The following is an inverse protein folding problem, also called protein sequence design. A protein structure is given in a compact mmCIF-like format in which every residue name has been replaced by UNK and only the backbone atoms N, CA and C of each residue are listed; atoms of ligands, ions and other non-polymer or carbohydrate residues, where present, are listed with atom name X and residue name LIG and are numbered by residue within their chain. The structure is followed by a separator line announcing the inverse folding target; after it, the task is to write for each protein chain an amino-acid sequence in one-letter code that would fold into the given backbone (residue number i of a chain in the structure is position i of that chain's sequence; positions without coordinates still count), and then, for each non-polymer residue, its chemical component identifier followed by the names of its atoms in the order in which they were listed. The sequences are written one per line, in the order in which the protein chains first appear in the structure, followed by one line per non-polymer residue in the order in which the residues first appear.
data_IF_199114091373
#
_entry.id   IF_199114091373
#
_cell.length_a   1.000
_cell.length_b   1.000
_cell.length_c   1.000
_cell.angle_alpha   90.00
_cell.angle_beta   90.00
_cell.angle_gamma   90.00
#
_symmetry.space_group_name_H-M   'P 1'
#
loop_
_entity.id
_entity.type
_entity.pdbx_description
1 polymer ?
#
# COMPACT_ATOMS: atom_id res chain seq x y z
N UNK A 1 -53.11 -49.84 23.81
CA UNK A 1 -52.36 -50.55 22.63
C UNK A 1 -51.89 -49.51 21.67
N UNK A 2 -50.90 -48.55 21.96
CA UNK A 2 -50.39 -47.78 20.96
C UNK A 2 -48.81 -48.33 20.66
N UNK A 3 -48.63 -48.57 19.27
CA UNK A 3 -46.87 -48.68 18.92
C UNK A 3 -46.53 -47.50 19.19
N UNK A 4 -44.80 -47.15 19.60
CA UNK A 4 -44.41 -45.62 19.73
C UNK A 4 -43.52 -46.32 18.08
N UNK A 5 -43.55 -44.41 17.05
CA UNK A 5 -42.57 -44.41 16.70
C UNK A 5 -41.27 -44.30 16.66
N UNK A 6 -40.55 -44.77 16.50
CA UNK A 6 -38.70 -44.53 16.83
C UNK A 6 -38.50 -43.21 15.79
N UNK A 7 -37.66 -42.19 16.39
CA UNK A 7 -36.69 -40.66 15.18
C UNK A 7 -35.67 -41.48 15.04
N UNK A 8 -35.39 -41.75 14.04
CA UNK A 8 -34.01 -42.17 13.31
C UNK A 8 -33.10 -40.44 13.35
N UNK A 9 -32.34 -39.56 14.07
CA UNK A 9 -31.24 -39.14 14.49
C UNK A 9 -30.58 -39.13 13.82
N UNK A 10 -30.05 -38.45 12.28
CA UNK A 10 -29.28 -38.56 11.26
C UNK A 10 -28.17 -37.31 11.56
N UNK A 11 -27.12 -37.99 12.22
CA UNK A 11 -26.27 -36.77 11.96
C UNK A 11 -25.29 -36.60 10.77
N UNK A 12 -25.71 -35.09 10.43
CA UNK A 12 -25.29 -34.54 9.18
C UNK A 12 -23.58 -34.35 9.87
N UNK A 13 -22.27 -34.97 9.50
CA UNK A 13 -21.35 -34.26 9.78
C UNK A 13 -20.89 -33.26 8.87
N UNK A 14 -20.60 -32.22 9.52
CA UNK A 14 -20.26 -30.75 8.31
C UNK A 14 -18.90 -31.22 8.73
N UNK A 15 -18.36 -30.78 7.51
CA UNK A 15 -16.86 -31.07 7.20
C UNK A 15 -16.31 -29.74 7.66
N UNK A 16 -15.50 -30.07 9.09
CA UNK A 16 -14.66 -29.16 9.42
C UNK A 16 -12.92 -28.98 8.45
N UNK A 17 -13.19 -27.80 7.81
CA UNK A 17 -11.84 -27.78 6.68
C UNK A 17 -12.07 -26.32 6.60
N UNK A 18 -11.72 -26.00 8.00
CA UNK A 18 -11.03 -24.26 8.00
C UNK A 18 -9.85 -24.50 9.15
N UNK A 19 -8.59 -24.92 8.36
CA UNK A 19 -7.05 -25.21 8.76
C UNK A 19 -7.00 -24.45 9.33
N UNK A 20 -7.52 -23.71 11.19
CA UNK A 20 -6.47 -23.15 11.59
C UNK A 20 -5.26 -22.83 11.56
N UNK A 21 -4.21 -22.00 11.53
CA UNK A 21 -3.08 -22.21 11.39
C UNK A 21 -2.08 -22.04 12.67
N UNK A 22 -1.47 -23.52 12.55
CA UNK A 22 -0.78 -24.27 13.54
C UNK A 22 0.19 -23.00 14.43
N UNK A 23 0.23 -22.73 15.55
CA UNK A 23 0.83 -21.92 16.59
C UNK A 23 2.17 -22.41 16.53
N UNK A 24 2.77 -21.72 15.10
CA UNK A 24 4.74 -22.03 15.41
C UNK A 24 4.88 -22.61 14.45
N UNK A 25 4.33 -22.66 12.98
CA UNK A 25 5.41 -22.47 11.71
C UNK A 25 5.79 -20.99 11.32
N UNK A 26 6.59 -20.78 10.80
CA UNK A 26 7.22 -19.85 9.99
C UNK A 26 6.06 -18.96 8.97
N UNK A 27 5.64 -18.06 9.07
CA UNK A 27 4.86 -17.15 8.03
C UNK A 27 5.26 -17.26 6.46
N UNK A 28 4.31 -18.05 5.90
CA UNK A 28 4.87 -17.60 4.15
C UNK A 28 4.83 -16.93 4.08
N UNK A 29 5.35 -16.05 2.66
CA UNK A 29 5.44 -14.40 3.06
C UNK A 29 5.67 -14.35 1.39
N UNK A 30 5.23 -13.44 0.78
CA UNK A 30 5.61 -12.95 -0.69
C UNK A 30 7.07 -12.97 -1.01
N UNK A 31 7.31 -13.59 -2.70
CA UNK A 31 8.71 -13.46 -2.90
C UNK A 31 9.49 -12.15 -2.85
N UNK A 32 9.18 -11.10 -2.57
CA UNK A 32 9.63 -9.89 -2.09
C UNK A 32 10.09 -9.38 -0.90
N UNK A 33 9.78 -10.05 0.12
CA UNK A 33 9.79 -9.92 1.32
C UNK A 33 11.07 -10.82 2.05
N UNK A 34 11.98 -10.26 2.58
CA UNK A 34 13.64 -10.87 2.49
C UNK A 34 13.06 -10.81 4.66
N UNK A 35 14.15 -11.19 5.27
CA UNK A 35 14.45 -11.86 6.36
C UNK A 35 14.56 -10.25 7.40
N UNK A 36 14.59 -9.08 6.54
CA UNK A 36 15.07 -7.67 7.46
C UNK A 36 13.83 -7.53 8.37
N UNK A 37 13.99 -7.41 9.53
CA UNK A 37 12.42 -7.43 10.39
C UNK A 37 11.67 -6.09 9.99
N UNK A 38 12.10 -5.30 9.34
CA UNK A 38 11.15 -3.76 9.41
C UNK A 38 10.59 -4.23 7.85
N UNK A 39 11.41 -5.12 7.38
CA UNK A 39 10.45 -5.48 6.01
C UNK A 39 9.49 -6.32 6.21
N UNK A 40 9.73 -7.26 7.22
CA UNK A 40 8.87 -8.33 7.57
C UNK A 40 7.65 -7.69 8.15
N UNK A 41 8.00 -6.49 9.10
CA UNK A 41 6.70 -6.10 9.23
C UNK A 41 5.82 -5.03 8.76
N UNK A 42 6.33 -4.55 7.94
CA UNK A 42 5.65 -4.01 6.46
C UNK A 42 5.23 -4.69 5.54
N UNK A 43 5.24 -5.96 5.52
CA UNK A 43 5.01 -6.91 4.44
C UNK A 43 2.90 -7.40 5.49
N UNK A 44 3.62 -7.69 6.74
CA UNK A 44 3.04 -8.37 7.41
C UNK A 44 1.31 -7.52 8.27
N UNK A 45 1.84 -6.15 8.05
CA UNK A 45 1.24 -5.31 9.00
C UNK A 45 0.43 -4.13 8.05
N UNK A 46 1.17 -4.01 7.08
CA UNK A 46 0.85 -2.86 6.29
C UNK A 46 0.91 -2.84 4.68
N UNK A 47 1.29 -3.72 3.95
CA UNK A 47 1.23 -3.98 2.10
C UNK A 47 0.02 -5.10 2.24
N UNK A 48 -0.83 -4.39 1.28
CA UNK A 48 -1.97 -4.79 0.50
C UNK A 48 -3.14 -4.56 1.53
N UNK A 49 -3.00 -3.85 2.95
CA UNK A 49 -3.80 -3.54 3.66
C UNK A 49 -4.83 -2.28 3.12
N UNK A 50 -5.91 -2.58 3.14
CA UNK A 50 -6.95 -0.91 2.42
C UNK A 50 -7.09 -0.04 3.92
N UNK A 51 -6.48 0.99 3.10
CA UNK A 51 -5.83 2.35 3.82
C UNK A 51 -6.51 3.71 3.45
N UNK A 52 -7.97 4.27 4.27
CA UNK A 52 -8.31 5.30 3.63
C UNK A 52 -8.05 6.77 4.23
N UNK A 53 -6.78 6.72 4.96
CA UNK A 53 -7.17 8.02 6.43
C UNK A 53 -5.99 8.69 5.44
N UNK A 54 -6.68 10.30 4.82
CA UNK A 54 -6.27 10.77 3.55
C UNK A 54 -4.66 11.59 3.96
N UNK A 55 -4.52 11.78 5.24
CA UNK A 55 -2.71 11.66 5.46
C UNK A 55 -1.74 11.10 5.48
N UNK A 56 -2.21 9.42 5.47
CA UNK A 56 -1.54 8.63 4.93
C UNK A 56 -1.33 7.93 3.75
N UNK A 57 -2.34 8.09 3.24
CA UNK A 57 -2.29 7.88 1.86
C UNK A 57 -1.58 8.86 0.93
N UNK A 58 -1.79 10.32 1.57
CA UNK A 58 -0.44 11.42 1.19
C UNK A 58 0.63 10.92 1.07
N UNK A 59 1.18 10.69 2.72
CA UNK A 59 2.66 10.02 3.06
C UNK A 59 2.69 9.00 1.96
N UNK A 60 2.17 8.01 1.93
CA UNK A 60 2.78 6.94 0.87
C UNK A 60 2.77 6.85 -0.48
N UNK A 61 2.31 7.93 -0.91
CA UNK A 61 1.96 9.09 -2.24
C UNK A 61 3.27 9.63 -2.52
N UNK A 62 4.16 10.11 -1.42
CA UNK A 62 5.54 10.53 -1.55
C UNK A 62 6.66 9.86 -1.25
N UNK A 63 6.36 9.34 -0.20
CA UNK A 63 7.28 7.65 -0.09
C UNK A 63 7.70 7.09 -1.86
N UNK A 64 6.65 6.26 -2.33
CA UNK A 64 6.49 5.79 -3.35
C UNK A 64 7.27 6.65 -4.85
N UNK A 65 6.82 8.26 -4.85
CA UNK A 65 7.42 8.83 -5.27
C UNK A 65 9.09 9.16 -4.92
N UNK A 66 9.58 8.78 -3.62
CA UNK A 66 10.69 9.10 -3.26
C UNK A 66 11.73 7.35 -3.62
N UNK A 67 11.23 6.59 -3.66
CA UNK A 67 11.47 5.10 -4.42
C UNK A 67 12.24 5.30 -5.98
N UNK A 68 11.04 5.80 -7.06
CA UNK A 68 11.77 5.77 -7.96
C UNK A 68 13.05 5.61 -8.25
N UNK A 69 13.69 4.49 -8.65
CA UNK A 69 14.69 3.96 -9.13
C UNK A 69 15.79 3.37 -7.74
N UNK A 70 14.87 3.35 -6.79
CA UNK A 70 15.67 2.79 -5.45
C UNK A 70 14.47 1.72 -5.20
N UNK A 71 15.47 0.53 -3.80
CA UNK A 71 14.44 -0.19 -3.35
C UNK A 71 13.50 0.06 -2.31
N UNK A 72 12.42 -0.40 -2.30
CA UNK A 72 11.47 0.14 -1.41
C UNK A 72 12.08 -0.39 0.20
N UNK A 73 12.98 -0.99 0.48
CA UNK A 73 13.74 -1.42 1.96
C UNK A 73 14.53 0.28 2.11
N UNK A 74 15.07 0.70 1.05
CA UNK A 74 15.69 1.85 1.30
C UNK A 74 15.39 2.98 1.62
N UNK A 75 13.85 3.00 1.30
CA UNK A 75 12.65 4.10 1.56
C UNK A 75 12.37 3.85 2.88
N UNK A 76 12.08 2.69 3.20
CA UNK A 76 11.55 2.40 4.31
C UNK A 76 12.13 2.70 5.66
N UNK A 77 13.96 1.93 5.69
CA UNK A 77 14.61 2.69 6.56
C UNK A 77 15.07 4.18 6.65
N UNK A 78 14.31 4.99 5.67
CA UNK A 78 14.15 6.27 6.04
C UNK A 78 12.98 6.82 6.41
N UNK A 79 11.78 6.25 6.36
CA UNK A 79 10.58 6.60 6.90
C UNK A 79 10.71 7.29 7.77
N UNK A 80 11.27 7.08 9.36
CA UNK A 80 10.98 7.67 10.50
C UNK A 80 11.67 9.08 10.13
N UNK A 81 12.39 9.38 9.34
CA UNK A 81 13.56 10.42 9.09
C UNK A 81 12.65 11.07 7.91
N UNK A 82 11.94 10.75 7.40
CA UNK A 82 11.42 11.75 6.41
C UNK A 82 9.75 12.61 7.40
N UNK A 83 9.33 11.14 7.85
CA UNK A 83 8.15 12.10 9.29
C UNK A 83 8.94 12.99 9.80
N UNK A 84 10.34 13.15 10.31
CA UNK A 84 10.97 13.97 11.06
C UNK A 84 11.09 15.49 10.64
N UNK A 85 11.32 15.04 9.22
CA UNK A 85 12.17 16.68 7.87
C UNK A 85 11.04 17.04 7.70
N UNK A 86 9.66 16.41 7.65
CA UNK A 86 8.26 16.60 6.53
C UNK A 86 7.62 16.89 7.40
N UNK A 87 7.23 17.22 8.31
CA UNK A 87 6.43 17.33 9.58
C UNK A 87 5.24 16.76 9.96
N UNK A 88 5.74 15.31 9.85
CA UNK A 88 4.73 14.49 10.04
C UNK A 88 3.60 14.37 8.54
N UNK A 89 4.15 14.61 7.58
CA UNK A 89 3.16 14.86 6.43
C UNK A 89 2.19 15.73 6.34
N UNK A 90 2.30 16.68 7.17
CA UNK A 90 1.41 17.44 7.32
C UNK A 90 1.35 17.77 5.83
N UNK A 91 0.06 18.32 5.04
CA UNK A 91 -0.10 18.63 3.73
C UNK A 91 0.13 20.09 3.62
N UNK A 92 -0.69 21.20 4.37
CA UNK A 92 -1.15 22.22 4.97
C UNK A 92 0.61 23.00 4.83
N UNK A 93 1.28 22.17 5.85
CA UNK A 93 2.61 22.64 6.03
C UNK A 93 3.83 22.34 4.97
N UNK A 94 3.67 21.16 4.54
CA UNK A 94 4.24 20.77 3.40
C UNK A 94 3.82 21.87 1.93
N UNK A 95 2.70 22.14 1.48
CA UNK A 95 2.15 22.87 0.61
C UNK A 95 3.20 24.26 0.62
N UNK A 96 3.67 24.77 2.00
CA UNK A 96 4.17 26.04 2.38
C UNK A 96 5.98 26.27 2.10
N UNK A 97 6.38 24.39 2.25
CA UNK A 97 7.88 24.69 1.61
C UNK A 97 8.29 25.73 0.97
N UNK A 98 9.73 26.58 1.61
CA UNK A 98 9.97 27.27 1.13
C UNK A 98 11.76 26.75 0.28
N UNK A 99 11.86 27.47 -0.80
CA UNK A 99 13.25 27.13 -1.61
C UNK A 99 14.09 26.88 -0.31
N UNK A 100 14.35 27.43 0.28
CA UNK A 100 15.82 27.55 1.68
C UNK A 100 15.78 26.68 2.36
N UNK A 101 14.37 25.90 2.73
CA UNK A 101 13.96 24.64 3.15
C UNK A 101 13.89 23.76 2.21
N UNK A 102 13.92 23.61 1.28
CA UNK A 102 14.57 22.28 0.07
C UNK A 102 15.87 22.22 0.40
N UNK A 103 16.55 23.47 -0.06
CA UNK A 103 17.86 23.53 0.16
C UNK A 103 18.64 22.80 1.43
N UNK A 104 18.18 23.34 2.44
CA UNK A 104 18.13 22.54 3.67
C UNK A 104 18.00 21.25 3.93
N UNK A 105 16.93 20.77 3.50
CA UNK A 105 16.82 19.21 3.11
C UNK A 105 18.03 18.57 2.39
N UNK A 106 18.40 19.13 1.26
CA UNK A 106 19.85 18.59 0.62
C UNK A 106 20.47 18.67 1.08
N UNK A 107 20.91 19.03 2.51
CA UNK A 107 22.01 18.57 3.19
C UNK A 107 22.01 17.71 4.41
N UNK A 108 20.70 16.91 4.18
CA UNK A 108 20.89 15.97 5.19
C UNK A 108 20.90 14.35 4.34
N UNK A 109 21.57 13.53 5.07
CA UNK A 109 22.60 12.55 4.07
C UNK A 109 21.44 11.65 4.76
N UNK A 110 20.41 11.41 5.55
CA UNK A 110 19.86 10.44 6.18
C UNK A 110 18.29 10.52 5.24
N UNK A 111 18.31 11.38 4.28
CA UNK A 111 17.33 11.12 2.64
C UNK A 111 17.83 10.93 1.89
N UNK A 112 16.58 10.88 1.28
CA UNK A 112 17.07 10.91 -0.31
C UNK A 112 17.26 12.01 -0.88
N UNK A 113 19.04 12.79 -1.13
CA UNK A 113 19.31 14.17 -1.40
C UNK A 113 18.78 14.26 -2.94
N UNK A 114 17.39 14.31 -3.76
CA UNK A 114 17.43 14.57 -4.67
C UNK A 114 16.34 15.99 -5.00
N UNK A 115 17.03 16.85 -5.61
CA UNK A 115 16.07 18.61 -5.63
C UNK A 115 15.23 18.34 -6.07
N UNK A 116 14.87 17.40 -7.10
CA UNK A 116 13.43 17.58 -8.13
C UNK A 116 12.25 16.79 -7.02
N UNK A 117 12.91 15.69 -6.48
CA UNK A 117 11.84 15.09 -5.64
C UNK A 117 11.34 15.65 -4.05
N UNK A 118 12.40 16.25 -4.03
CA UNK A 118 12.20 17.14 -2.44
C UNK A 118 11.52 18.31 -2.75
N UNK A 119 11.61 18.82 -4.21
CA UNK A 119 11.00 20.31 -4.79
C UNK A 119 8.75 19.01 -5.06
N UNK A 120 8.89 18.03 -5.48
CA UNK A 120 8.03 17.23 -5.86
C UNK A 120 6.78 17.49 -4.53
N UNK A 121 7.24 17.31 -3.27
CA UNK A 121 6.62 17.48 -2.07
C UNK A 121 5.90 18.79 -1.96
N UNK A 122 6.47 19.96 -1.91
CA UNK A 122 5.60 21.22 -2.04
C UNK A 122 4.44 20.91 -3.20
N UNK A 123 4.86 20.90 -4.39
CA UNK A 123 3.98 21.12 -5.90
C UNK A 123 2.96 19.36 -5.48
N UNK A 124 3.25 18.26 -5.13
CA UNK A 124 2.00 17.31 -5.13
C UNK A 124 1.71 17.88 -3.75
N UNK A 125 1.30 18.31 -2.31
CA UNK A 125 0.68 18.84 -1.51
C UNK A 125 -0.32 20.05 -2.28
N UNK A 126 0.72 20.97 -3.27
CA UNK A 126 -0.57 21.61 -3.33
C UNK A 126 -1.75 21.57 -4.08
N UNK A 127 -1.11 20.29 -5.28
CA UNK A 127 -2.32 19.22 -5.95
C UNK A 127 -3.04 18.67 -5.12
N UNK A 128 -2.80 18.22 -3.57
CA UNK A 128 -3.46 17.40 -3.11
C UNK A 128 -4.80 18.38 -2.53
N UNK A 129 -4.27 19.92 -2.27
CA UNK A 129 -4.98 20.23 -1.25
C UNK A 129 -6.02 21.17 -2.20
N UNK A 130 -5.86 21.10 -3.78
CA UNK A 130 -6.96 21.09 -4.43
C UNK A 130 -7.64 20.32 -4.84
N UNK A 131 -7.88 19.40 -4.30
CA UNK A 131 -8.63 17.95 -4.67
C UNK A 131 -9.90 18.16 -3.63
N UNK A 132 -11.06 17.90 -4.20
CA UNK A 132 -12.30 18.29 -3.18
C UNK A 132 -12.14 16.87 -2.11
N UNK A 133 -12.01 15.26 -3.09
CA UNK A 133 -12.01 13.99 -2.34
C UNK A 133 -10.98 13.38 -2.79
N UNK A 134 -9.71 13.37 -2.49
CA UNK A 134 -8.51 13.19 -2.66
C UNK A 134 -8.86 11.82 -2.69
N UNK A 135 -9.20 11.22 -1.28
CA UNK A 135 -9.70 9.76 -1.07
C UNK A 135 -10.38 9.16 -2.21
N UNK A 136 -11.28 9.72 -2.26
CA UNK A 136 -12.80 8.86 -3.06
C UNK A 136 -12.13 9.05 -4.54
N UNK A 137 -11.24 9.97 -5.01
CA UNK A 137 -10.85 9.90 -6.20
C UNK A 137 -9.42 8.75 -6.40
N UNK A 138 -8.83 8.32 -5.54
CA UNK A 138 -8.16 7.50 -5.45
C UNK A 138 -8.85 5.91 -5.59
N UNK A 139 -9.20 6.14 -4.82
CA UNK A 139 -10.13 4.28 -4.61
C UNK A 139 -11.09 4.25 -5.83
N UNK A 140 -11.52 5.54 -6.52
CA UNK A 140 -12.38 5.39 -7.47
C UNK A 140 -11.54 4.18 -9.09
N UNK A 141 -10.62 4.17 -9.12
CA UNK A 141 -9.77 3.55 -9.94
C UNK A 141 -9.68 2.53 -10.04
N UNK A 142 -9.91 1.46 -8.59
CA UNK A 142 -10.81 0.26 -8.28
C UNK A 142 -11.98 0.14 -8.03
N UNK A 143 -13.21 1.19 -8.09
CA UNK A 143 -14.49 0.95 -8.23
C UNK A 143 -14.96 1.31 -6.59
N UNK A 144 -14.02 1.55 -5.63
CA UNK A 144 -14.29 2.09 -3.79
C UNK A 144 -13.70 0.89 -3.25
N UNK A 145 -13.98 -0.58 -3.85
CA UNK A 145 -13.38 -1.42 -2.99
C UNK A 145 -11.86 -2.53 -3.22
N UNK A 146 -10.95 -2.72 -2.39
CA UNK A 146 -10.02 -3.66 -2.78
C UNK A 146 -10.22 -4.55 -4.01
N UNK A 147 -9.37 -4.71 -5.18
CA UNK A 147 -9.57 -5.73 -6.46
C UNK A 147 -8.25 -6.81 -5.92
N UNK A 148 -8.81 -7.37 -5.35
CA UNK A 148 -7.97 -9.28 -5.00
C UNK A 148 -7.86 -9.72 -6.51
N UNK A 149 -6.60 -10.18 -6.44
CA UNK A 149 -5.54 -10.89 -7.19
C UNK A 149 -5.45 -12.20 -7.10
N UNK A 150 -4.73 -12.51 -7.95
CA UNK A 150 -4.75 -14.42 -7.51
C UNK A 150 -3.15 -14.83 -7.87
N UNK A 151 -2.15 -14.01 -7.84
CA UNK A 151 -1.57 -14.14 -8.17
C UNK A 151 -0.75 -16.05 -7.61
N UNK A 152 0.46 -16.58 -8.56
CA UNK A 152 0.67 -17.47 -8.22
C UNK A 152 2.24 -17.31 -7.86
N UNK A 153 3.00 -16.40 -8.06
CA UNK A 153 4.30 -16.26 -8.29
C UNK A 153 4.55 -14.69 -9.10
N UNK A 154 5.75 -14.73 -9.07
CA UNK A 154 6.22 -13.64 -9.24
C UNK A 154 6.35 -12.84 -11.02
N UNK A 155 6.63 -14.05 -11.90
CA UNK A 155 5.87 -13.50 -13.38
C UNK A 155 4.62 -13.62 -13.58
N UNK A 156 3.58 -13.18 -12.46
CA UNK A 156 2.19 -13.07 -13.04
C UNK A 156 1.64 -11.55 -12.51
N UNK A 157 2.84 -10.96 -11.82
CA UNK A 157 2.38 -9.88 -11.11
C UNK A 157 2.66 -8.98 -12.28
N UNK A 158 1.99 -7.91 -12.91
CA UNK A 158 2.50 -6.93 -13.77
C UNK A 158 3.09 -5.78 -13.61
N UNK A 159 3.84 -5.10 -14.23
CA UNK A 159 4.72 -3.69 -14.10
C UNK A 159 3.64 -2.57 -13.71
N UNK A 160 3.00 -2.96 -14.70
CA UNK A 160 1.81 -1.61 -15.39
C UNK A 160 0.52 -2.39 -14.88
N UNK A 161 -0.87 -1.56 -14.55
CA UNK A 161 -1.97 -1.87 -14.66
C UNK A 161 -3.00 -1.19 -15.74
N UNK A 162 -3.92 -0.86 -15.95
CA UNK A 162 -4.89 -0.56 -16.63
C UNK A 162 -5.31 0.76 -15.11
N UNK A 163 -5.75 0.51 -14.56
CA UNK A 163 -6.08 1.19 -13.24
C UNK A 163 -5.23 2.03 -13.11
N UNK A 164 -4.19 1.93 -12.64
CA UNK A 164 -2.73 2.46 -12.79
C UNK A 164 -2.21 3.69 -13.90
N UNK A 165 -2.05 2.94 -14.91
CA UNK A 165 -2.31 4.21 -15.91
C UNK A 165 -3.39 4.81 -15.71
N UNK A 166 -4.19 5.19 -15.78
CA UNK A 166 -5.65 5.93 -15.35
C UNK A 166 -5.36 6.88 -14.19
N UNK A 167 -5.25 6.20 -12.91
CA UNK A 167 -4.47 7.02 -11.63
C UNK A 167 -3.43 8.28 -11.96
N UNK A 168 -2.65 7.06 -12.50
CA UNK A 168 -1.13 8.21 -13.29
C UNK A 168 -1.79 9.41 -13.75
N UNK A 169 -2.41 9.21 -15.25
CA UNK A 169 -3.07 9.90 -16.33
C UNK A 169 -3.49 11.15 -15.33
N UNK A 170 -4.53 11.33 -14.38
CA UNK A 170 -5.41 11.66 -13.55
C UNK A 170 -4.55 12.69 -12.61
N UNK A 171 -3.52 12.10 -11.83
CA UNK A 171 -3.10 12.98 -10.73
C UNK A 171 -2.10 14.00 -11.74
N UNK A 172 -1.39 13.01 -12.61
CA UNK A 172 -0.80 14.32 -13.78
C UNK A 172 -1.84 15.36 -13.99
N UNK A 173 -2.24 15.15 -14.25
CA UNK A 173 -3.63 16.10 -14.69
C UNK A 173 -3.97 17.09 -13.67
N UNK A 174 -4.00 16.78 -12.42
CA UNK A 174 -4.38 17.61 -10.92
C UNK A 174 -3.11 17.87 -10.87
N UNK A 175 -1.84 18.35 -11.55
CA UNK A 175 -0.56 18.63 -11.04
C UNK A 175 0.37 18.16 -10.28
N UNK A 176 0.13 16.60 -9.80
CA UNK A 176 1.31 15.98 -9.08
C UNK A 176 2.25 15.59 -10.25
N UNK A 177 3.57 15.31 -9.38
CA UNK A 177 4.63 14.91 -10.28
C UNK A 177 5.38 13.49 -9.71
N UNK A 178 6.07 12.35 -9.91
CA UNK A 178 6.71 11.23 -9.75
C UNK A 178 5.92 10.38 -9.54
N UNK A 179 4.32 10.17 -10.38
CA UNK A 179 3.33 9.85 -10.51
C UNK A 179 2.81 8.81 -12.13
N UNK A 180 4.09 8.41 -11.92
CA UNK A 180 4.02 7.55 -13.44
C UNK A 180 3.14 6.19 -13.20
N UNK A 181 2.92 5.46 -14.29
CA UNK A 181 2.28 4.12 -14.09
C UNK A 181 2.44 3.44 -13.15
N UNK A 182 3.98 3.00 -13.09
CA UNK A 182 4.71 2.29 -12.07
C UNK A 182 4.38 2.42 -10.87
N UNK A 183 4.73 3.91 -10.79
CA UNK A 183 5.00 4.28 -8.84
C UNK A 183 3.11 3.92 -8.45
N UNK A 184 2.72 4.47 -9.41
CA UNK A 184 0.86 3.86 -9.19
C UNK A 184 0.41 3.18 -8.68
N UNK A 185 0.91 2.13 -9.62
CA UNK A 185 0.92 0.49 -9.23
C UNK A 185 1.52 0.32 -8.08
N UNK A 186 2.79 0.78 -7.34
CA UNK A 186 3.20 -0.13 -6.39
C UNK A 186 2.63 1.38 -5.17
N UNK A 187 1.82 2.34 -5.80
CA UNK A 187 1.09 2.71 -4.58
C UNK A 187 -0.43 1.99 -4.43
N UNK A 188 -1.01 1.68 -5.22
CA UNK A 188 -2.23 0.78 -5.30
C UNK A 188 -1.75 -0.54 -4.29
N UNK A 189 -0.81 -1.24 -4.74
CA UNK A 189 -0.21 -2.56 -4.24
C UNK A 189 -0.11 -2.11 -2.39
N UNK A 190 0.81 -1.02 -2.37
CA UNK A 190 0.49 -0.27 -0.79
C UNK A 190 -0.16 -0.14 -0.08
N UNK A 191 -1.20 0.78 -0.81
CA UNK A 191 -2.44 0.92 0.33
C UNK A 191 -3.28 0.09 0.03
N UNK A 192 -3.47 -0.99 -0.48
CA UNK A 192 -4.42 -2.16 -0.43
C UNK A 192 -5.62 -1.50 -1.52
N UNK A 193 -5.44 -0.71 -2.21
CA UNK A 193 -6.62 -0.62 -3.49
C UNK A 193 -6.28 -2.31 -4.37
N UNK A 194 -5.12 -2.86 -4.68
CA UNK A 194 -4.66 -3.75 -4.91
C UNK A 194 -4.40 -4.79 -3.83
N UNK A 195 -4.80 -6.09 -4.20
CA UNK A 195 -4.17 -7.11 -3.08
C UNK A 195 -3.60 -8.31 -3.62
N UNK A 196 -2.42 -7.53 -4.00
CA UNK A 196 -1.25 -8.64 -4.49
C UNK A 196 -0.04 -9.89 -4.11
N UNK A 197 -1.07 -9.93 -2.75
CA UNK A 197 -0.34 -11.13 -1.94
C UNK A 197 -0.38 -12.10 -2.88
N UNK A 198 0.59 -12.74 -3.29
CA UNK A 198 0.74 -14.27 -3.77
C UNK A 198 -0.38 -15.40 -3.05
N UNK A 199 -0.82 -15.98 -3.42
CA UNK A 199 -1.79 -17.18 -3.00
C UNK A 199 -1.47 -18.12 -2.08
N UNK A 200 0.02 -18.20 -2.25
CA UNK A 200 0.49 -19.11 -0.89
C UNK A 200 1.45 -18.27 0.15
N UNK A 201 1.12 -17.17 -0.07
CA UNK A 201 1.05 -15.87 1.48
C UNK A 201 0.18 -15.92 2.56
N UNK A 202 0.58 -16.46 3.54
CA UNK A 202 -0.56 -16.40 4.59
C UNK A 202 -1.64 -15.09 4.54
N UNK A 203 -0.49 -13.95 4.46
CA UNK A 203 -1.09 -12.50 4.47
C UNK A 203 -2.56 -12.51 3.43
N UNK A 204 -2.59 -13.30 1.86
CA UNK A 204 -3.76 -13.67 0.95
C UNK A 204 -4.99 -14.08 1.90
N UNK A 205 -4.81 -15.12 2.67
CA UNK A 205 -6.40 -15.80 2.84
C UNK A 205 -6.89 -14.54 3.89
N UNK A 206 -5.86 -14.31 4.52
CA UNK A 206 -6.43 -13.00 5.33
C UNK A 206 -7.13 -11.91 5.15
N UNK A 207 -6.71 -11.33 4.37
CA UNK A 207 -6.93 -9.83 3.26
C UNK A 207 -7.68 -10.00 1.77
N UNK A 208 -8.03 -11.62 2.05
CA UNK A 208 -9.08 -11.59 0.86
C UNK A 208 -10.18 -11.94 1.01
N UNK A 209 -10.76 -11.80 2.24
CA UNK A 209 -12.12 -12.33 2.72
C UNK A 209 -12.93 -11.28 2.67
#
# INVERSE_FOLDING_TARGET
MSPVLGCDSKSGSIPDSAARPLLGSPMTRCFWCNEDPLYIAYHDQEWGVPLRDAQKLFELLLLEGFQAGLSWITILKRRARYREVLHGFEVERLAQLSDAEIEALMLDPSIIRNRLKLKAVRTNARAWLALQDPVGLLWSFVGGEPKINHFKDRSEVPAITSEAEAMSKALKKAGFTFVGPTICYAYMQASGMVMDHTVDCDRYAILSR
#
